data_IF_594598762483
#
_entry.id   IF_594598762483
#
_cell.length_a   1.000
_cell.length_b   1.000
_cell.length_c   1.000
_cell.angle_alpha   90.00
_cell.angle_beta   90.00
_cell.angle_gamma   90.00
#
_symmetry.space_group_name_H-M   'P 1'
#
loop_
_entity.id
_entity.type
_entity.pdbx_description
1 polymer ?
#
# COMPACT_ATOMS: atom_id res chain seq x y z
N UNK A 1 -11.39 25.46 36.58
CA UNK A 1 -11.46 24.05 37.28
C UNK A 1 -10.54 23.43 38.48
N UNK A 2 -10.93 22.92 39.02
CA UNK A 2 -9.44 21.91 40.27
C UNK A 2 -9.44 21.26 39.58
N UNK A 3 -8.19 20.60 40.15
CA UNK A 3 -7.59 19.41 39.67
C UNK A 3 -8.52 18.10 39.98
N UNK A 4 -9.10 18.42 41.08
CA UNK A 4 -10.34 17.07 41.38
C UNK A 4 -11.14 17.00 40.64
N UNK A 5 -12.27 18.34 40.18
CA UNK A 5 -13.05 18.36 39.47
C UNK A 5 -12.59 17.58 37.79
N UNK A 6 -11.44 17.78 37.47
CA UNK A 6 -10.87 17.53 36.23
C UNK A 6 -10.88 15.94 36.00
N UNK A 7 -10.16 15.51 37.41
CA UNK A 7 -10.07 14.41 37.58
C UNK A 7 -11.65 13.27 37.59
N UNK A 8 -12.38 13.32 38.37
CA UNK A 8 -13.76 13.13 38.60
C UNK A 8 -14.78 12.82 37.43
N UNK A 9 -14.31 14.15 36.53
CA UNK A 9 -14.94 14.11 34.92
C UNK A 9 -14.66 12.85 34.20
N UNK A 10 -13.04 12.93 34.00
CA UNK A 10 -12.24 11.74 33.29
C UNK A 10 -12.57 10.54 33.81
N UNK A 11 -12.99 10.22 35.20
CA UNK A 11 -13.47 9.30 35.37
C UNK A 11 -14.68 9.09 34.96
N UNK A 12 -15.48 10.01 35.02
CA UNK A 12 -17.23 9.13 34.81
C UNK A 12 -17.09 9.36 33.00
N UNK A 13 -16.25 9.98 32.47
CA UNK A 13 -16.38 9.82 30.92
C UNK A 13 -15.48 9.25 30.25
N UNK A 14 -14.34 7.80 31.07
CA UNK A 14 -13.58 7.33 30.71
C UNK A 14 -13.48 6.77 29.36
N UNK A 15 -14.64 5.88 29.15
CA UNK A 15 -15.16 5.57 27.56
C UNK A 15 -14.86 6.56 26.40
N UNK A 16 -15.46 7.59 26.62
CA UNK A 16 -15.17 8.49 25.74
C UNK A 16 -13.89 9.24 25.45
N UNK A 17 -13.27 9.37 26.87
CA UNK A 17 -11.83 9.49 26.59
C UNK A 17 -10.75 8.79 25.96
N UNK A 18 -11.03 7.57 26.27
CA UNK A 18 -10.50 6.01 25.90
C UNK A 18 -10.49 6.36 23.95
N UNK A 19 -11.97 6.71 23.93
CA UNK A 19 -12.51 6.32 22.09
C UNK A 19 -12.13 7.92 21.49
N UNK A 20 -11.85 8.60 22.09
CA UNK A 20 -11.17 10.09 21.47
C UNK A 20 -9.99 9.56 21.40
N UNK A 21 -9.15 8.96 22.47
CA UNK A 21 -7.72 9.08 22.12
C UNK A 21 -7.59 7.94 21.17
N UNK A 22 -8.04 6.71 21.17
CA UNK A 22 -7.57 5.62 20.39
C UNK A 22 -8.04 6.01 18.80
N UNK A 23 -8.77 7.04 18.02
CA UNK A 23 -9.09 7.59 16.55
C UNK A 23 -8.46 8.43 16.77
N UNK A 24 -7.67 9.55 17.29
CA UNK A 24 -6.63 10.48 17.21
C UNK A 24 -5.40 9.49 17.25
N UNK A 25 -5.20 8.72 17.69
CA UNK A 25 -3.76 7.68 17.50
C UNK A 25 -3.86 7.42 16.25
N UNK A 26 -5.29 6.57 15.54
CA UNK A 26 -5.40 5.99 14.44
C UNK A 26 -5.19 7.63 13.74
N UNK A 27 -5.75 8.42 13.44
CA UNK A 27 -5.48 9.27 12.34
C UNK A 27 -3.99 9.87 12.10
N UNK A 28 -3.43 10.35 13.74
CA UNK A 28 -1.89 10.39 13.41
C UNK A 28 -0.92 8.99 12.86
N UNK A 29 -1.34 7.90 12.81
CA UNK A 29 -1.08 6.88 12.32
C UNK A 29 -1.45 7.46 10.99
N UNK A 30 -2.31 6.92 10.63
CA UNK A 30 -2.44 7.40 8.70
C UNK A 30 -2.15 8.45 8.44
N UNK A 31 -2.22 9.41 9.18
CA UNK A 31 -1.31 10.79 8.80
C UNK A 31 0.45 10.53 8.33
N UNK A 32 0.97 9.69 9.27
CA UNK A 32 2.17 10.19 9.24
C UNK A 32 2.69 9.25 8.06
N UNK A 33 1.59 7.73 8.29
CA UNK A 33 2.06 6.96 7.38
C UNK A 33 1.63 7.32 5.40
N UNK A 34 0.68 8.35 5.44
CA UNK A 34 0.91 9.10 3.93
C UNK A 34 1.40 9.99 3.96
N UNK A 35 2.68 10.68 4.71
CA UNK A 35 3.78 11.60 4.52
C UNK A 35 4.66 10.97 4.45
N UNK A 36 5.07 9.68 5.31
CA UNK A 36 6.09 9.13 4.47
C UNK A 36 6.00 8.31 3.44
N UNK A 37 5.08 7.76 2.86
CA UNK A 37 4.85 7.42 1.36
C UNK A 37 5.07 8.58 0.32
N UNK A 38 4.28 9.69 0.90
CA UNK A 38 4.80 10.91 -0.57
C UNK A 38 6.19 11.62 0.15
N UNK A 39 6.66 11.72 0.94
CA UNK A 39 8.27 11.92 1.19
C UNK A 39 9.53 11.18 -0.07
N UNK A 40 8.99 9.72 0.37
CA UNK A 40 9.73 8.57 -0.51
C UNK A 40 9.30 8.12 -2.02
N UNK A 41 8.19 8.23 -2.01
CA UNK A 41 7.29 7.87 -3.33
C UNK A 41 7.83 9.01 -4.27
N UNK A 42 7.43 10.45 -3.99
CA UNK A 42 7.16 11.64 -4.73
C UNK A 42 7.99 12.59 -5.08
N UNK A 43 9.07 12.99 -3.52
CA UNK A 43 10.04 13.68 -3.63
C UNK A 43 11.32 13.05 -2.86
N UNK A 44 11.54 12.05 -3.40
CA UNK A 44 12.97 11.26 -2.87
C UNK A 44 13.11 10.48 -4.20
N UNK A 45 14.60 9.58 -4.36
CA UNK A 45 14.89 9.09 -5.45
C UNK A 45 14.33 7.50 -5.53
N UNK A 46 13.75 7.54 -6.96
CA UNK A 46 12.75 6.24 -6.92
C UNK A 46 13.28 5.69 -8.60
N UNK A 47 13.04 4.41 -8.27
CA UNK A 47 13.69 3.72 -9.71
C UNK A 47 12.54 2.73 -10.07
N UNK A 48 12.16 2.43 -10.92
CA UNK A 48 11.22 1.54 -11.54
C UNK A 48 11.94 -0.05 -11.49
N UNK A 49 11.48 -0.97 -11.74
CA UNK A 49 11.67 -2.63 -12.00
C UNK A 49 10.60 -3.28 -12.19
N UNK A 50 10.76 -4.42 -12.30
CA UNK A 50 8.93 -5.47 -12.70
C UNK A 50 9.11 -6.21 -11.07
N UNK A 51 7.74 -6.56 -10.80
CA UNK A 51 7.69 -6.94 -10.05
C UNK A 51 6.90 -7.80 -10.26
N UNK A 52 6.59 -9.31 -9.48
CA UNK A 52 5.54 -10.54 -9.86
C UNK A 52 4.62 -9.87 -8.69
N UNK A 53 3.24 -10.28 -9.37
CA UNK A 53 1.87 -10.14 -8.39
C UNK A 53 2.08 -11.37 -7.88
N UNK A 54 2.05 -12.03 -6.21
CA UNK A 54 1.29 -13.33 -5.96
C UNK A 54 0.20 -13.09 -5.20
N UNK A 55 -0.37 -12.78 -5.29
CA UNK A 55 -2.20 -12.15 -4.21
C UNK A 55 -2.43 -11.31 -4.64
N UNK A 56 -3.75 -11.25 -4.39
CA UNK A 56 -4.66 -10.22 -4.15
C UNK A 56 -5.77 -10.39 -2.95
N UNK A 57 -6.34 -9.47 -1.92
CA UNK A 57 -6.93 -9.61 -1.34
C UNK A 57 -8.15 -8.40 -1.42
N UNK A 58 -9.04 -8.12 -1.00
CA UNK A 58 -10.34 -7.72 -0.81
C UNK A 58 -11.46 -7.33 0.06
N UNK A 59 -11.04 -6.80 1.40
CA UNK A 59 -11.60 -7.13 2.87
C UNK A 59 -12.93 -6.45 2.56
N UNK A 60 -13.72 -6.46 1.63
CA UNK A 60 -15.27 -5.88 1.85
C UNK A 60 -15.09 -4.91 1.29
N UNK A 61 -15.67 -3.78 2.37
CA UNK A 61 -15.97 -2.27 2.78
C UNK A 61 -14.74 -1.68 2.20
N UNK A 62 -13.36 -2.00 2.15
CA UNK A 62 -12.76 -0.82 2.61
C UNK A 62 -10.79 -1.42 1.95
N UNK A 63 -10.69 -2.07 2.03
CA UNK A 63 -9.36 -2.84 1.60
C UNK A 63 -9.39 -3.76 0.52
N UNK A 64 -8.28 -3.10 -0.39
CA UNK A 64 -7.59 -3.77 -1.74
C UNK A 64 -6.49 -3.92 -1.62
N UNK A 65 -6.19 -4.78 -1.95
CA UNK A 65 -4.30 -4.62 -1.60
C UNK A 65 -3.62 -5.93 -2.82
N UNK A 66 -2.82 -5.37 -3.36
CA UNK A 66 -2.18 -6.52 -4.36
C UNK A 66 -0.91 -6.57 -3.95
N UNK A 67 -0.65 -7.80 -3.45
CA UNK A 67 0.88 -8.30 -3.01
C UNK A 67 1.34 -9.00 -4.17
N UNK A 68 2.80 -7.83 -4.18
CA UNK A 68 3.87 -7.81 -5.29
C UNK A 68 5.22 -8.63 -4.71
N UNK A 69 5.75 -8.90 -5.48
CA UNK A 69 7.58 -8.75 -4.59
C UNK A 69 8.47 -8.45 -6.44
N UNK A 70 9.39 -7.45 -5.71
CA UNK A 70 10.52 -7.70 -6.80
C UNK A 70 12.12 -7.85 -6.32
N UNK A 71 13.04 -7.82 -7.16
CA UNK A 71 14.70 -7.54 -6.48
C UNK A 71 15.06 -6.27 -7.07
N UNK A 72 15.82 -5.55 -5.65
CA UNK A 72 16.30 -4.76 -5.94
C UNK A 72 18.24 -4.81 -4.73
N UNK A 73 18.81 -4.65 -5.90
CA UNK A 73 20.29 -4.84 -5.01
C UNK A 73 20.64 -6.14 -4.41
N UNK A 74 19.98 -7.66 -5.02
CA UNK A 74 20.28 -8.57 -4.70
C UNK A 74 19.37 -8.76 -3.51
N UNK A 75 17.98 -8.13 -2.99
CA UNK A 75 17.53 -8.27 -2.04
C UNK A 75 16.28 -8.46 -2.49
N UNK A 76 15.62 -9.39 -1.90
CA UNK A 76 14.12 -9.70 -2.16
C UNK A 76 12.86 -8.89 -1.23
N UNK A 77 12.24 -7.72 -2.13
CA UNK A 77 11.33 -6.93 -1.30
C UNK A 77 9.86 -8.07 -1.48
N UNK A 78 8.78 -7.46 -0.43
CA UNK A 78 8.02 -7.72 -0.14
C UNK A 78 7.10 -6.36 0.05
N UNK A 79 6.18 -6.18 -0.67
CA UNK A 79 5.05 -5.31 -0.53
C UNK A 79 3.45 -5.16 -1.11
N UNK A 80 2.93 -4.70 -0.74
CA UNK A 80 1.54 -4.16 -0.83
C UNK A 80 0.78 -3.26 -1.51
N UNK A 81 -0.15 -3.06 -2.05
CA UNK A 81 -0.87 -1.60 -2.86
C UNK A 81 -2.06 -1.68 -3.10
N UNK A 82 -2.84 -0.99 -2.23
CA UNK A 82 -4.15 -0.21 -2.09
C UNK A 82 -4.67 0.45 -2.89
N UNK A 83 -3.67 1.60 -3.73
CA UNK A 83 -4.05 2.50 -4.48
C UNK A 83 -4.17 2.03 -6.18
N UNK A 84 -3.45 1.45 -6.51
CA UNK A 84 -3.37 0.80 -7.86
C UNK A 84 -4.56 0.51 -8.67
N UNK A 85 -5.79 -0.62 -8.00
CA UNK A 85 -6.65 -1.24 -7.85
C UNK A 85 -8.03 0.02 -7.88
N UNK A 86 -8.02 1.35 -7.27
CA UNK A 86 -8.51 2.12 -7.20
C UNK A 86 -8.81 3.12 -8.28
N UNK A 87 -7.87 3.74 -8.48
CA UNK A 87 -7.54 4.39 -9.97
C UNK A 87 -7.78 4.22 -10.96
N UNK A 88 -7.10 2.80 -12.08
CA UNK A 88 -7.13 2.61 -12.95
C UNK A 88 -8.77 2.14 -13.83
N UNK A 89 -8.77 3.29 -14.86
CA UNK A 89 -9.73 2.64 -15.78
C UNK A 89 -9.41 1.47 -16.30
N UNK A 90 -9.63 0.13 -15.71
CA UNK A 90 -8.89 -1.22 -16.36
C UNK A 90 -10.02 -2.35 -15.96
N UNK A 91 -10.01 -3.25 -16.91
CA UNK A 91 -10.73 -4.33 -16.51
C UNK A 91 -10.40 -5.15 -15.43
N UNK A 92 -9.90 -4.49 -14.51
CA UNK A 92 -9.83 -4.32 -13.00
C UNK A 92 -10.59 -4.09 -11.78
N UNK A 93 -11.53 -2.94 -13.12
CA UNK A 93 -12.24 -1.93 -11.62
C UNK A 93 -13.30 -3.24 -11.64
N UNK A 94 -13.79 -3.98 -12.91
CA UNK A 94 -15.14 -4.10 -13.06
C UNK A 94 -14.90 -5.36 -12.19
N UNK A 95 -13.58 -6.07 -11.77
CA UNK A 95 -14.12 -7.38 -10.38
C UNK A 95 -13.03 -7.02 -9.66
N UNK A 96 -12.69 -5.88 -9.37
CA UNK A 96 -12.26 -5.28 -7.90
C UNK A 96 -12.85 -6.06 -6.73
N UNK A 97 -13.90 -6.46 -7.24
CA UNK A 97 -14.51 -6.99 -5.27
C UNK A 97 -14.68 -8.30 -5.65
N UNK A 98 -14.46 -9.33 -6.69
CA UNK A 98 -14.47 -10.99 -6.90
C UNK A 98 -12.96 -11.06 -6.46
N UNK A 99 -12.77 -11.46 -5.32
CA UNK A 99 -11.40 -11.65 -5.22
C UNK A 99 -10.89 -12.33 -5.70
N UNK A 100 -11.63 -14.23 -5.99
CA UNK A 100 -11.02 -15.14 -6.66
C UNK A 100 -10.91 -14.65 -8.13
N UNK A 101 -11.65 -13.95 -8.72
CA UNK A 101 -11.51 -13.54 -10.45
C UNK A 101 -10.26 -12.74 -10.43
N UNK A 102 -9.86 -12.04 -9.67
CA UNK A 102 -8.94 -10.58 -9.30
C UNK A 102 -7.80 -11.88 -9.09
N UNK A 103 -7.36 -12.20 -8.33
CA UNK A 103 -6.35 -12.93 -8.01
C UNK A 103 -5.78 -13.89 -9.31
N UNK A 104 -6.81 -14.97 -9.53
CA UNK A 104 -6.36 -15.25 -11.03
C UNK A 104 -6.17 -14.17 -12.30
N UNK A 105 -6.76 -13.36 -12.12
CA UNK A 105 -6.29 -12.35 -13.22
C UNK A 105 -4.68 -11.73 -13.12
N UNK A 106 -4.60 -11.72 -12.04
CA UNK A 106 -3.17 -11.10 -11.20
C UNK A 106 -2.08 -11.78 -11.37
N UNK A 107 -2.37 -13.22 -10.66
CA UNK A 107 -1.77 -13.81 -9.80
C UNK A 107 -0.58 -14.75 -10.43
N UNK A 108 0.75 -14.66 -10.75
CA UNK A 108 2.03 -14.59 -11.55
C UNK A 108 2.44 -13.97 -12.61
N UNK A 109 1.59 -12.90 -12.66
CA UNK A 109 1.90 -11.83 -13.59
C UNK A 109 2.77 -10.55 -12.89
N UNK A 110 3.18 -10.28 -14.20
CA UNK A 110 4.81 -9.24 -13.64
C UNK A 110 3.63 -7.73 -14.04
N UNK A 111 4.59 -6.65 -13.62
CA UNK A 111 4.26 -5.40 -13.66
C UNK A 111 5.08 -4.37 -13.50
N UNK A 112 5.34 -3.38 -14.17
CA UNK A 112 6.15 -2.01 -13.43
C UNK A 112 5.78 -1.91 -11.94
N UNK A 113 6.64 -1.88 -11.09
CA UNK A 113 6.98 -1.23 -9.73
C UNK A 113 7.52 0.05 -9.77
N UNK A 114 6.99 0.96 -9.14
CA UNK A 114 7.88 2.37 -9.16
C UNK A 114 8.09 2.22 -7.59
N UNK A 115 9.65 2.15 -6.87
CA UNK A 115 10.17 2.44 -5.86
C UNK A 115 11.04 3.42 -5.00
N UNK A 116 11.51 3.41 -4.05
CA UNK A 116 11.78 4.30 -3.17
C UNK A 116 13.45 3.83 -3.40
N UNK A 117 14.66 4.49 -3.76
CA UNK A 117 16.02 3.68 -3.46
C UNK A 117 16.42 3.28 -2.03
N UNK A 118 16.02 4.87 -1.29
CA UNK A 118 16.22 4.48 0.32
C UNK A 118 15.46 3.89 1.09
N UNK A 119 14.29 3.19 0.68
CA UNK A 119 13.27 2.55 1.50
C UNK A 119 12.36 1.48 0.66
N UNK A 120 12.84 0.89 -0.16
CA UNK A 120 12.26 0.20 -0.91
C UNK A 120 10.68 -0.48 -0.79
N UNK A 121 10.32 -0.67 0.25
CA UNK A 121 8.96 -0.85 0.91
C UNK A 121 8.37 0.11 0.66
N UNK A 122 8.45 1.16 0.09
CA UNK A 122 7.86 2.16 -0.18
C UNK A 122 7.73 2.24 -1.76
N UNK A 123 6.88 1.33 -2.46
CA UNK A 123 7.22 1.07 -3.71
C UNK A 123 5.42 1.27 -4.20
N UNK A 124 4.90 1.73 -5.66
CA UNK A 124 3.53 1.30 -5.85
C UNK A 124 3.95 0.49 -7.64
N UNK A 125 2.76 -0.55 -7.43
CA UNK A 125 2.53 -1.14 -8.58
C UNK A 125 1.62 -0.68 -9.49
N UNK A 126 1.91 -0.58 -10.62
CA UNK A 126 0.97 -0.33 -11.95
C UNK A 126 0.68 -1.15 -12.74
N UNK A 127 -0.64 -1.54 -12.39
CA UNK A 127 -1.59 -2.35 -12.87
C UNK A 127 -2.36 -2.29 -14.50
N UNK A 128 -2.21 -0.98 -15.09
CA UNK A 128 -1.67 -0.34 -16.52
C UNK A 128 -0.88 -0.57 -17.08
N UNK A 129 0.15 -0.97 -16.44
CA UNK A 129 1.24 -0.96 -16.78
C UNK A 129 1.75 -2.54 -16.81
N UNK A 130 0.84 -3.95 -17.18
CA UNK A 130 1.34 -5.26 -17.61
C UNK A 130 2.66 -5.17 -18.37
N UNK A 131 3.79 -6.08 -17.60
CA UNK A 131 5.02 -6.28 -18.34
C UNK A 131 4.41 -7.08 -19.47
N UNK A 132 5.11 -7.10 -20.95
CA UNK A 132 4.71 -7.86 -21.87
C UNK A 132 5.39 -9.40 -21.71
N UNK A 133 4.92 -10.65 -22.76
CA UNK A 133 5.49 -11.80 -22.29
C UNK A 133 7.44 -11.80 -23.27
N UNK A 134 7.45 -11.15 -24.17
CA UNK A 134 8.35 -11.01 -24.59
C UNK A 134 9.32 -9.74 -23.92
N UNK A 135 9.15 -9.18 -23.36
CA UNK A 135 10.00 -8.04 -22.39
C UNK A 135 11.12 -8.62 -22.04
N UNK A 136 12.33 -8.60 -22.23
CA UNK A 136 13.28 -8.81 -21.86
C UNK A 136 14.25 -8.31 -20.68
N UNK A 137 14.49 -8.56 -19.28
CA UNK A 137 14.79 -8.07 -18.88
C UNK A 137 15.40 -8.96 -17.45
N UNK A 138 16.52 -8.63 -16.84
CA UNK A 138 17.18 -8.98 -15.85
C UNK A 138 16.62 -9.25 -14.86
N UNK A 139 16.89 -9.87 -13.75
CA UNK A 139 15.75 -9.78 -11.94
C UNK A 139 16.95 -8.52 -11.64
N UNK A 140 16.06 -7.91 -10.78
CA UNK A 140 16.55 -6.85 -9.87
C UNK A 140 17.58 -5.63 -11.19
N UNK A 141 17.09 -5.46 -12.63
CA UNK A 141 17.22 -4.86 -12.99
C UNK A 141 16.14 -3.26 -12.78
N UNK A 142 16.90 -2.05 -12.96
CA UNK A 142 16.15 -0.79 -12.90
C UNK A 142 16.64 0.28 -13.61
N UNK A 143 15.14 1.34 -13.59
CA UNK A 143 15.04 1.89 -14.69
C UNK A 143 14.74 3.39 -13.95
N UNK A 144 15.04 4.35 -14.55
CA UNK A 144 15.00 5.79 -14.31
C UNK A 144 13.53 6.23 -15.25
#
# INVERSE_FOLDING_TARGET
MSFEQIKKYLQKNSYYVFAISFFMGLFIYVLVMHLLSKKYLEEGKTLYTVATVYDYSSQGKGGRSVEFSFYYNNNYFVASNDKGVATEKSIYIKYRYETEKMRKLLKGKNFFVKFSVVKPKYSQIYLSKPVAEDFQYEEGQTWE
#
